data_IF_613988320082
#
_entry.id   IF_613988320082
#
_cell.length_a   1.000
_cell.length_b   1.000
_cell.length_c   1.000
_cell.angle_alpha   90.00
_cell.angle_beta   90.00
_cell.angle_gamma   90.00
#
_symmetry.space_group_name_H-M   'P 1'
#
loop_
_entity.id
_entity.type
_entity.pdbx_description
1 polymer ?
#
# COMPACT_ATOMS: atom_id res chain seq x y z
N UNK A 1 8.79 26.80 19.10
CA UNK A 1 8.87 27.65 17.87
C UNK A 1 7.67 27.16 16.89
N UNK A 2 6.80 28.23 16.34
CA UNK A 2 5.51 27.89 15.77
C UNK A 2 5.79 28.11 14.25
N UNK A 3 4.75 27.43 13.28
CA UNK A 3 5.01 27.36 11.97
C UNK A 3 5.01 28.04 11.33
N UNK A 4 4.27 29.60 11.79
CA UNK A 4 4.69 30.73 11.13
C UNK A 4 5.98 31.55 11.37
N UNK A 5 6.56 31.07 12.37
CA UNK A 5 8.15 31.79 12.62
C UNK A 5 9.06 30.94 11.40
N UNK A 6 8.40 29.21 11.43
CA UNK A 6 9.29 29.02 10.03
C UNK A 6 9.37 29.15 8.78
N UNK A 7 7.89 29.24 8.63
CA UNK A 7 7.50 30.18 7.52
C UNK A 7 7.79 31.45 7.09
N UNK A 8 8.02 32.05 7.68
CA UNK A 8 8.96 33.26 8.01
C UNK A 8 10.50 33.33 7.26
N UNK A 9 11.04 32.56 8.31
CA UNK A 9 12.84 32.03 8.09
C UNK A 9 12.90 31.54 6.96
N UNK A 10 11.79 30.41 6.16
CA UNK A 10 12.36 29.62 5.04
C UNK A 10 11.27 30.53 3.64
N UNK A 11 10.68 31.15 3.96
CA UNK A 11 9.84 31.72 2.79
C UNK A 11 9.17 31.03 2.48
N UNK A 12 8.26 30.30 2.77
CA UNK A 12 7.06 29.43 2.81
C UNK A 12 5.85 29.78 3.46
N UNK A 13 4.83 29.50 2.63
CA UNK A 13 3.59 29.84 3.33
C UNK A 13 3.34 28.96 5.16
N UNK A 14 2.26 29.13 6.09
CA UNK A 14 2.07 28.28 7.08
C UNK A 14 1.35 26.95 6.87
N UNK A 15 0.80 27.15 5.67
CA UNK A 15 0.28 25.93 5.32
C UNK A 15 1.28 24.61 4.84
N UNK A 16 2.20 25.68 3.89
CA UNK A 16 3.27 24.38 3.59
C UNK A 16 4.01 23.75 4.65
N UNK A 17 4.05 24.40 5.69
CA UNK A 17 5.05 23.63 7.14
C UNK A 17 4.24 23.20 8.17
N UNK A 18 2.89 23.17 8.32
CA UNK A 18 2.03 22.10 8.69
C UNK A 18 1.79 20.95 8.10
N UNK A 19 1.89 20.88 6.45
CA UNK A 19 1.52 20.22 5.81
C UNK A 19 2.84 18.99 5.46
N UNK A 20 4.16 19.94 6.04
CA UNK A 20 5.11 18.79 6.02
C UNK A 20 5.94 18.20 7.27
N UNK A 21 5.24 19.17 8.65
CA UNK A 21 4.93 18.48 9.84
C UNK A 21 4.05 17.24 9.63
N UNK A 22 3.05 17.44 9.25
CA UNK A 22 2.32 16.70 9.12
C UNK A 22 2.90 15.24 8.10
N UNK A 23 3.52 15.50 7.04
CA UNK A 23 4.09 14.23 6.72
C UNK A 23 5.19 13.77 7.11
N UNK A 24 5.76 14.36 7.90
CA UNK A 24 7.07 14.17 8.90
C UNK A 24 6.75 13.08 9.71
N UNK A 25 5.64 13.55 10.74
CA UNK A 25 4.77 12.90 11.65
C UNK A 25 4.05 11.79 11.35
N UNK A 26 3.53 11.53 10.01
CA UNK A 26 2.53 10.32 9.53
C UNK A 26 2.99 9.63 9.11
N UNK A 27 2.94 8.20 10.26
CA UNK A 27 3.50 6.94 9.58
C UNK A 27 3.46 6.38 8.36
N UNK A 28 4.44 6.26 7.44
CA UNK A 28 4.78 5.34 6.19
C UNK A 28 2.90 4.35 5.86
N UNK A 29 2.30 5.22 4.71
CA UNK A 29 2.03 4.17 4.31
C UNK A 29 2.13 2.97 4.08
N UNK A 30 0.95 1.97 5.15
CA UNK A 30 1.30 0.71 4.59
C UNK A 30 0.47 0.38 3.68
N UNK A 31 1.36 -0.55 3.21
CA UNK A 31 1.01 -1.50 1.85
C UNK A 31 -0.38 -2.21 2.48
N UNK A 32 -1.25 -2.86 1.74
CA UNK A 32 -2.11 -3.57 2.11
C UNK A 32 -1.35 -4.82 2.38
N UNK A 33 -1.66 -5.80 3.50
CA UNK A 33 -1.49 -7.23 3.44
C UNK A 33 -2.49 -7.77 2.57
N UNK A 34 -1.63 -9.26 2.39
CA UNK A 34 -2.15 -9.92 1.89
C UNK A 34 -3.14 -10.97 2.81
N UNK A 35 -4.27 -11.07 2.64
CA UNK A 35 -5.58 -11.57 3.68
C UNK A 35 -5.89 -13.32 3.14
N UNK A 36 -6.67 -13.46 4.37
CA UNK A 36 -6.55 -14.85 4.08
C UNK A 36 -8.20 -14.96 3.07
N UNK A 37 -9.22 -13.62 3.28
CA UNK A 37 -9.58 -13.41 2.13
C UNK A 37 -9.63 -13.32 0.73
N UNK A 38 -7.99 -12.72 0.32
CA UNK A 38 -7.78 -12.70 -0.53
C UNK A 38 -7.22 -13.94 -1.29
N UNK A 39 -6.67 -14.91 -0.05
CA UNK A 39 -6.39 -16.10 -0.48
C UNK A 39 -7.45 -16.98 -0.66
N UNK A 40 -8.55 -16.84 -0.42
CA UNK A 40 -9.59 -17.40 -0.42
C UNK A 40 -10.39 -17.06 -2.44
N UNK A 41 -10.32 -16.41 -2.49
CA UNK A 41 -10.49 -15.35 -3.64
C UNK A 41 -9.51 -15.78 -4.49
N UNK A 42 -8.16 -15.37 -5.04
CA UNK A 42 -6.89 -16.00 -5.44
C UNK A 42 -7.08 -17.24 -5.91
N UNK A 43 -7.67 -18.42 -5.01
CA UNK A 43 -7.61 -20.01 -5.18
C UNK A 43 -8.97 -19.96 -6.06
N UNK A 44 -9.85 -19.47 -5.57
CA UNK A 44 -11.12 -19.85 -6.51
C UNK A 44 -10.93 -18.81 -7.83
N UNK A 45 -9.91 -17.93 -8.18
CA UNK A 45 -9.58 -17.40 -9.84
C UNK A 45 -8.52 -18.22 -10.22
N UNK A 46 -7.78 -18.80 -9.33
CA UNK A 46 -6.84 -20.03 -10.20
C UNK A 46 -7.74 -21.26 -10.52
N UNK A 47 -8.44 -21.34 -9.94
CA UNK A 47 -9.20 -23.05 -10.19
C UNK A 47 -9.89 -22.58 -11.51
N UNK A 48 -10.22 -20.94 -11.68
CA UNK A 48 -10.82 -20.61 -13.24
C UNK A 48 -10.09 -20.76 -14.17
N UNK A 49 -8.75 -21.35 -14.11
CA UNK A 49 -7.70 -20.92 -14.90
C UNK A 49 -7.20 -19.32 -14.99
N UNK A 50 -7.65 -18.59 -14.07
CA UNK A 50 -7.13 -17.05 -14.53
C UNK A 50 -5.21 -17.08 -14.20
N UNK A 51 -4.27 -16.41 -14.99
CA UNK A 51 -3.20 -16.43 -14.44
C UNK A 51 -2.68 -15.50 -13.55
N UNK A 52 -1.68 -15.85 -12.46
CA UNK A 52 -1.13 -14.85 -10.99
C UNK A 52 -1.18 -13.94 -11.86
N UNK A 53 -1.12 -13.13 -13.20
CA UNK A 53 -0.63 -11.30 -13.52
C UNK A 53 -2.29 -10.79 -13.47
N UNK A 54 -3.26 -11.75 -13.72
CA UNK A 54 -4.83 -11.41 -14.23
C UNK A 54 -5.80 -11.60 -12.06
N UNK A 55 -5.06 -12.43 -11.65
CA UNK A 55 -5.59 -12.51 -10.19
C UNK A 55 -4.70 -11.40 -9.32
N UNK A 56 -3.53 -10.97 -9.57
CA UNK A 56 -2.89 -9.89 -8.73
C UNK A 56 -3.80 -8.73 -9.12
N UNK A 57 -3.92 -7.95 -10.91
CA UNK A 57 -4.43 -7.26 -11.45
C UNK A 57 -6.33 -6.82 -10.41
N UNK A 58 -6.43 -8.33 -10.52
CA UNK A 58 -7.99 -8.43 -10.21
C UNK A 58 -8.04 -8.05 -8.04
N UNK A 59 -6.87 -8.32 -7.21
CA UNK A 59 -6.85 -7.98 -6.09
C UNK A 59 -5.92 -7.12 -5.19
N UNK A 60 -5.30 -6.14 -6.78
CA UNK A 60 -4.54 -5.34 -6.04
C UNK A 60 -2.87 -5.52 -5.92
N UNK A 61 -2.60 -6.63 -5.80
CA UNK A 61 -1.14 -7.29 -5.89
C UNK A 61 -0.54 -7.30 -6.94
N UNK A 62 1.00 -8.05 -6.66
CA UNK A 62 1.59 -8.13 -7.72
C UNK A 62 1.73 -9.74 -8.10
N UNK A 63 1.77 -9.81 -9.50
CA UNK A 63 2.17 -11.43 -9.46
C UNK A 63 2.66 -12.09 -8.26
N UNK A 64 4.32 -11.98 -7.80
CA UNK A 64 4.87 -12.61 -7.20
C UNK A 64 4.27 -12.47 -5.44
N UNK A 65 3.63 -11.67 -5.44
CA UNK A 65 2.64 -11.83 -4.23
C UNK A 65 1.22 -13.05 -4.28
N UNK A 66 0.97 -12.47 -5.26
CA UNK A 66 -0.38 -13.92 -5.74
C UNK A 66 0.43 -15.42 -5.72
N UNK A 67 1.81 -15.39 -6.29
CA UNK A 67 2.51 -16.70 -6.23
C UNK A 67 2.90 -17.42 -5.26
N UNK A 68 3.51 -16.58 -4.35
CA UNK A 68 4.31 -16.96 -3.07
C UNK A 68 2.76 -17.56 -1.72
N UNK A 69 1.45 -16.87 -2.29
CA UNK A 69 0.71 -17.40 -1.36
C UNK A 69 -0.31 -18.51 -1.85
N UNK A 70 -0.39 -18.29 -3.12
CA UNK A 70 -0.99 -19.70 -3.56
C UNK A 70 -0.16 -20.88 -3.44
N UNK A 71 1.46 -20.51 -3.69
CA UNK A 71 2.42 -22.06 -3.62
C UNK A 71 2.28 -22.62 -2.12
N UNK A 72 2.20 -21.53 -1.49
CA UNK A 72 2.18 -21.75 0.20
C UNK A 72 0.82 -21.93 0.74
N UNK A 73 -0.23 -22.31 0.32
CA UNK A 73 -1.18 -23.19 0.59
C UNK A 73 -1.77 -23.90 -0.04
N UNK A 74 -0.52 -24.43 -0.93
CA UNK A 74 -0.76 -25.59 -1.89
C UNK A 74 0.54 -26.90 -1.01
N UNK A 75 1.37 -26.00 -0.28
CA UNK A 75 1.80 -27.08 0.66
C UNK A 75 1.61 -27.64 1.35
#
# INVERSE_FOLDING_TARGET
>A
MSAREIAAQVGVTESTVRATCRQATQPPRRKRRFTDDDLRRAQQLYAQGRTYIEIGLELGFGRDTVSKHLVAAQA
#
